data_IF_336551026821
#
_entry.id   IF_336551026821
#
_cell.length_a   1.000
_cell.length_b   1.000
_cell.length_c   1.000
_cell.angle_alpha   90.00
_cell.angle_beta   90.00
_cell.angle_gamma   90.00
#
_symmetry.space_group_name_H-M   'P 1'
#
loop_
_entity.id
_entity.type
_entity.pdbx_description
1 polymer ?
#
# COMPACT_ATOMS: atom_id res chain seq x y z
N UNK A 1 28.30 28.72 -8.09
CA UNK A 1 27.33 29.07 -8.70
C UNK A 1 25.87 28.10 -7.29
N UNK A 2 24.75 29.05 -7.00
CA UNK A 2 23.74 28.29 -6.56
C UNK A 2 23.42 27.31 -7.78
N UNK A 3 22.84 25.71 -7.43
CA UNK A 3 22.51 25.05 -8.22
C UNK A 3 21.18 25.53 -8.71
N UNK A 4 20.73 25.66 -10.17
CA UNK A 4 19.52 26.25 -11.01
C UNK A 4 18.95 24.88 -10.92
N UNK A 5 17.53 25.13 -10.52
CA UNK A 5 16.42 24.38 -10.32
C UNK A 5 15.87 24.17 -12.14
N UNK A 6 15.98 22.45 -12.43
CA UNK A 6 15.59 21.96 -13.65
C UNK A 6 14.33 22.57 -14.26
N UNK A 7 13.22 22.90 -13.80
CA UNK A 7 12.06 23.69 -13.83
C UNK A 7 11.61 24.54 -13.21
N UNK A 8 10.65 25.39 -13.68
CA UNK A 8 9.86 26.45 -13.03
C UNK A 8 8.70 25.96 -11.71
N UNK A 9 8.52 26.66 -11.23
CA UNK A 9 7.32 25.96 -10.11
C UNK A 9 5.85 25.84 -10.91
N UNK A 10 5.69 26.72 -11.71
CA UNK A 10 4.46 26.75 -12.99
C UNK A 10 4.42 25.62 -14.02
N UNK A 11 6.35 25.24 -14.42
CA UNK A 11 6.31 24.15 -15.04
C UNK A 11 6.15 22.69 -14.57
N UNK A 12 6.98 22.72 -13.38
CA UNK A 12 6.87 21.45 -12.67
C UNK A 12 5.27 20.77 -11.96
N UNK A 13 4.47 22.09 -11.80
CA UNK A 13 2.89 21.39 -11.75
C UNK A 13 2.13 21.27 -13.27
N UNK A 14 2.73 21.53 -13.79
CA UNK A 14 2.14 21.47 -15.46
C UNK A 14 2.57 20.19 -16.05
N UNK A 15 3.81 19.60 -15.51
CA UNK A 15 4.67 18.13 -15.63
C UNK A 15 3.46 17.31 -15.04
N UNK A 16 3.40 17.88 -13.51
CA UNK A 16 3.02 16.59 -12.39
C UNK A 16 1.40 16.23 -12.78
N UNK A 17 0.65 17.56 -13.63
CA UNK A 17 -0.75 17.45 -14.29
C UNK A 17 -1.08 16.18 -15.40
N UNK A 18 0.02 16.11 -16.03
CA UNK A 18 0.04 15.39 -17.32
C UNK A 18 0.89 13.99 -17.08
N UNK A 19 1.89 13.75 -15.89
CA UNK A 19 2.58 12.38 -15.99
C UNK A 19 1.35 11.17 -15.86
N UNK A 20 1.23 10.51 -16.64
CA UNK A 20 1.08 9.14 -16.14
C UNK A 20 1.05 8.01 -15.48
N UNK A 21 2.42 8.44 -15.64
CA UNK A 21 3.49 7.01 -14.83
C UNK A 21 4.14 7.25 -13.67
N UNK A 22 5.33 6.92 -12.74
CA UNK A 22 6.06 7.13 -12.11
C UNK A 22 7.14 7.88 -13.01
N UNK A 23 7.74 9.36 -11.85
CA UNK A 23 9.04 9.82 -12.17
C UNK A 23 9.62 10.39 -11.20
N UNK A 24 11.17 10.17 -11.05
CA UNK A 24 11.55 11.26 -10.44
C UNK A 24 12.23 12.08 -11.01
N UNK A 25 12.56 13.55 -9.93
CA UNK A 25 12.81 14.60 -10.37
C UNK A 25 14.45 14.50 -9.50
N UNK A 26 15.21 14.63 -9.77
CA UNK A 26 16.62 14.34 -9.42
C UNK A 26 17.14 15.17 -8.52
N UNK A 27 16.87 16.78 -9.62
CA UNK A 27 17.36 18.22 -8.65
C UNK A 27 16.60 18.97 -8.40
N UNK A 28 15.40 18.67 -7.96
CA UNK A 28 14.51 19.85 -8.07
C UNK A 28 14.56 20.80 -6.22
N UNK A 29 15.21 19.90 -5.66
CA UNK A 29 15.05 20.10 -3.95
C UNK A 29 16.34 21.18 -3.79
N UNK A 30 17.13 21.30 -4.42
CA UNK A 30 18.66 22.23 -4.12
C UNK A 30 18.38 23.33 -3.68
N UNK A 31 18.89 23.30 -2.04
CA UNK A 31 18.85 24.38 -1.21
C UNK A 31 17.16 24.40 -0.39
N UNK A 32 16.74 23.26 -0.69
CA UNK A 32 15.73 22.79 0.88
C UNK A 32 16.53 22.93 2.04
N UNK A 33 15.86 23.27 2.98
CA UNK A 33 16.73 23.10 4.52
C UNK A 33 16.68 21.54 4.90
N UNK A 34 15.34 21.19 4.17
CA UNK A 34 14.94 19.92 4.86
C UNK A 34 16.43 17.97 4.23
N UNK A 35 16.82 18.97 3.63
CA UNK A 35 17.89 17.57 3.40
C UNK A 35 19.18 17.25 4.47
N UNK A 36 18.51 18.31 5.50
CA UNK A 36 20.01 18.07 6.63
C UNK A 36 19.22 17.27 7.64
N UNK A 37 17.62 17.17 7.32
CA UNK A 37 16.81 16.08 7.89
C UNK A 37 17.15 15.30 8.53
N UNK A 38 18.75 14.67 8.80
CA UNK A 38 18.93 12.95 9.57
C UNK A 38 18.50 12.70 10.66
N UNK A 39 18.41 11.44 10.73
CA UNK A 39 17.62 11.34 12.20
C UNK A 39 18.36 11.81 13.28
N UNK A 40 19.59 11.86 13.10
CA UNK A 40 21.03 12.63 14.24
C UNK A 40 20.44 13.93 14.51
N UNK A 41 20.06 14.97 13.30
CA UNK A 41 19.40 16.25 13.03
C UNK A 41 17.84 15.77 14.05
N UNK A 42 16.67 15.27 13.62
CA UNK A 42 15.75 15.43 13.64
C UNK A 42 15.65 14.87 15.32
N UNK A 43 16.87 13.77 16.10
CA UNK A 43 16.23 13.79 17.30
C UNK A 43 17.03 14.87 17.85
N UNK A 44 18.09 15.98 17.29
CA UNK A 44 18.07 17.08 18.75
C UNK A 44 17.13 18.34 18.27
N UNK A 45 16.03 17.93 17.18
CA UNK A 45 14.66 18.91 17.29
C UNK A 45 13.64 18.81 18.19
N UNK A 46 13.38 16.93 17.97
CA UNK A 46 12.12 16.01 19.06
C UNK A 46 12.83 16.08 20.13
N UNK A 47 14.30 16.33 20.75
CA UNK A 47 14.65 15.81 22.04
C UNK A 47 14.35 14.28 22.42
N UNK A 48 13.89 14.82 23.87
CA UNK A 48 12.77 13.81 24.47
C UNK A 48 11.55 13.13 24.05
N UNK A 49 10.64 14.01 23.09
CA UNK A 49 9.27 13.61 22.51
C UNK A 49 9.46 12.09 22.12
N UNK A 50 8.55 11.62 22.67
CA UNK A 50 8.25 10.14 22.23
C UNK A 50 7.32 9.79 20.81
N UNK A 51 8.25 9.04 19.82
CA UNK A 51 7.36 9.09 18.87
C UNK A 51 6.94 7.32 18.73
N UNK A 52 6.27 6.84 18.35
CA UNK A 52 5.47 5.65 18.21
C UNK A 52 6.42 4.95 16.68
N UNK A 53 7.06 4.00 16.96
CA UNK A 53 7.70 3.23 16.45
C UNK A 53 7.04 1.62 16.39
N UNK A 54 7.18 2.30 14.87
CA UNK A 54 5.95 -0.08 14.15
C UNK A 54 7.68 -0.82 14.45
N UNK A 55 7.52 -2.47 14.71
CA UNK A 55 8.63 -3.00 14.77
C UNK A 55 8.35 -4.16 14.17
N UNK A 56 8.54 -4.67 13.01
CA UNK A 56 8.49 -6.06 12.30
C UNK A 56 9.69 -6.89 12.13
N UNK A 57 9.72 -8.56 12.13
CA UNK A 57 10.61 -8.97 11.84
C UNK A 57 11.14 -9.49 10.31
N UNK A 58 12.59 -9.78 10.30
CA UNK A 58 13.53 -9.15 9.13
C UNK A 58 13.14 -10.62 8.80
N UNK A 59 12.61 -12.10 9.26
CA UNK A 59 11.79 -12.63 8.52
C UNK A 59 11.42 -13.10 6.96
N UNK A 60 11.61 -13.64 6.33
CA UNK A 60 11.14 -13.33 4.65
C UNK A 60 9.85 -14.36 4.70
N UNK A 61 8.85 -14.11 4.37
CA UNK A 61 7.78 -15.02 4.32
C UNK A 61 6.80 -14.75 2.97
N UNK A 62 6.17 -15.35 2.52
CA UNK A 62 5.21 -15.62 1.40
C UNK A 62 3.90 -14.92 1.90
N UNK A 63 3.94 -13.81 2.73
CA UNK A 63 2.80 -13.18 2.95
C UNK A 63 3.03 -11.66 3.47
N UNK A 64 2.48 -10.88 3.33
CA UNK A 64 2.97 -8.82 3.19
C UNK A 64 2.69 -8.64 4.96
N UNK A 65 3.79 -8.28 5.50
CA UNK A 65 3.40 -8.21 6.71
C UNK A 65 2.83 -6.63 7.14
N UNK A 66 1.32 -7.00 7.12
CA UNK A 66 0.76 -5.89 7.82
C UNK A 66 0.87 -5.31 9.03
N UNK A 67 0.50 -4.12 9.04
CA UNK A 67 0.67 -3.38 10.29
C UNK A 67 -0.39 -4.05 11.51
N UNK A 68 -0.81 -4.10 11.10
CA UNK A 68 -1.98 -5.33 12.39
C UNK A 68 -0.97 -6.43 12.91
N UNK A 69 0.25 -6.90 12.47
CA UNK A 69 0.86 -8.14 12.62
C UNK A 69 2.35 -7.55 13.35
N UNK A 70 2.58 -6.16 13.39
CA UNK A 70 3.72 -5.54 13.76
C UNK A 70 3.57 -5.37 15.25
N UNK A 71 4.54 -5.34 16.26
CA UNK A 71 4.55 -4.41 17.14
C UNK A 71 4.67 -3.13 17.32
N UNK A 72 4.39 -1.91 18.81
CA UNK A 72 4.91 -1.03 18.55
C UNK A 72 5.44 -0.61 19.73
N UNK A 73 6.25 0.18 20.09
CA UNK A 73 6.44 0.78 20.90
C UNK A 73 6.69 2.74 20.83
N UNK A 74 6.36 2.87 22.16
CA UNK A 74 7.21 4.85 22.12
C UNK A 74 8.47 5.08 22.63
N UNK A 75 8.79 5.68 21.79
CA UNK A 75 10.45 5.92 21.92
C UNK A 75 11.18 7.32 21.61
N UNK A 76 11.77 7.51 21.82
CA UNK A 76 12.26 8.89 21.21
C UNK A 76 13.51 8.19 20.13
N UNK A 77 13.89 9.49 19.61
CA UNK A 77 15.01 9.22 18.19
C UNK A 77 16.13 8.63 18.48
N UNK A 78 16.90 9.81 19.39
CA UNK A 78 18.07 9.13 20.17
C UNK A 78 17.98 7.78 20.81
N UNK A 79 16.73 7.10 21.19
CA UNK A 79 16.76 5.31 21.65
C UNK A 79 16.69 4.91 20.75
N UNK A 80 16.26 5.32 19.47
CA UNK A 80 16.13 4.29 18.24
C UNK A 80 17.59 4.26 17.40
N UNK A 81 18.37 5.48 17.16
CA UNK A 81 19.71 5.77 16.86
C UNK A 81 20.72 5.16 18.08
N UNK A 82 20.41 4.84 19.18
CA UNK A 82 21.47 4.34 20.21
C UNK A 82 20.90 2.42 19.99
N UNK A 83 19.80 1.99 19.62
CA UNK A 83 19.19 0.85 19.28
C UNK A 83 20.29 0.55 17.75
N UNK A 84 20.17 1.06 16.66
CA UNK A 84 20.58 0.73 15.68
C UNK A 84 22.38 0.59 15.05
N UNK A 85 22.76 1.37 16.51
CA UNK A 85 24.01 1.26 16.62
C UNK A 85 24.37 0.25 17.76
N UNK A 86 23.72 -0.73 17.73
CA UNK A 86 23.87 -2.19 18.66
C UNK A 86 24.46 -2.38 20.52
N UNK A 87 23.96 -1.12 20.69
CA UNK A 87 23.51 -1.16 22.20
C UNK A 87 22.13 -1.61 22.93
N UNK A 88 22.38 -2.32 23.90
CA UNK A 88 21.36 -3.09 24.61
C UNK A 88 20.79 -2.31 25.48
N UNK A 89 19.73 -2.41 26.38
CA UNK A 89 19.08 -1.96 27.43
C UNK A 89 18.56 -0.09 26.93
N UNK A 90 18.42 0.17 25.80
CA UNK A 90 17.82 1.00 24.94
C UNK A 90 16.26 1.08 25.48
N UNK A 91 15.53 1.63 26.02
CA UNK A 91 14.95 1.77 26.80
C UNK A 91 13.39 0.85 26.34
N UNK A 92 12.69 0.97 25.49
CA UNK A 92 11.45 0.25 25.00
C UNK A 92 11.52 -0.73 23.84
N UNK A 93 12.95 -0.01 23.27
CA UNK A 93 13.81 -1.21 22.61
C UNK A 93 14.49 -2.67 22.87
N UNK A 94 14.45 -2.59 24.14
CA UNK A 94 15.42 -3.21 25.18
C UNK A 94 14.70 -4.90 24.71
N UNK A 95 13.68 -4.80 24.61
CA UNK A 95 12.63 -6.05 23.85
C UNK A 95 13.16 -6.78 22.31
N UNK A 96 13.51 -6.19 22.02
CA UNK A 96 13.44 -6.22 20.23
C UNK A 96 14.67 -6.21 19.56
N UNK A 97 15.67 -7.52 19.40
CA UNK A 97 17.16 -7.72 18.77
C UNK A 97 16.83 -6.50 17.46
N UNK A 98 18.15 -6.11 17.47
CA UNK A 98 18.23 -5.01 16.07
C UNK A 98 18.97 -5.94 14.62
N UNK A 99 18.99 -7.25 14.82
CA UNK A 99 19.61 -8.94 14.20
C UNK A 99 18.17 -9.36 13.57
N UNK A 100 17.09 -9.31 14.81
CA UNK A 100 15.58 -9.29 14.23
C UNK A 100 14.58 -9.13 13.48
N UNK A 101 14.96 -7.62 14.18
CA UNK A 101 13.51 -6.69 13.84
C UNK A 101 14.12 -5.50 13.36
N UNK A 102 13.19 -4.58 11.61
CA UNK A 102 13.53 -3.67 11.62
C UNK A 102 12.23 -2.50 12.56
N UNK A 103 12.48 -1.36 12.35
CA UNK A 103 11.89 -0.35 13.10
C UNK A 103 11.66 0.93 12.33
N UNK A 104 10.78 1.09 12.26
CA UNK A 104 9.68 2.45 11.47
C UNK A 104 8.79 3.42 12.08
N UNK A 105 9.08 4.68 12.11
CA UNK A 105 8.35 5.50 12.59
C UNK A 105 7.65 6.02 10.98
N UNK A 106 6.64 5.56 10.27
CA UNK A 106 5.93 5.52 9.95
C UNK A 106 4.62 6.66 10.35
N UNK A 107 4.28 7.47 8.52
CA UNK A 107 2.84 8.45 8.53
C UNK A 107 3.03 9.51 9.68
N UNK A 108 4.46 9.80 10.32
CA UNK A 108 4.51 10.74 10.93
C UNK A 108 4.56 12.20 10.77
N UNK A 109 2.72 13.16 10.98
CA UNK A 109 2.38 14.44 10.67
C UNK A 109 2.98 15.01 11.10
N UNK A 110 3.89 15.84 10.43
CA UNK A 110 5.14 17.25 10.48
C UNK A 110 4.36 18.23 11.69
N UNK A 111 3.09 18.48 10.93
CA UNK A 111 2.21 19.62 12.01
C UNK A 111 2.17 18.70 13.34
N UNK A 112 1.82 17.82 13.43
CA UNK A 112 1.80 17.35 14.76
C UNK A 112 3.26 17.18 15.52
N UNK A 113 4.37 16.33 14.78
CA UNK A 113 5.65 16.42 15.48
C UNK A 113 6.19 17.79 16.10
N UNK A 114 5.74 19.01 15.20
CA UNK A 114 6.91 20.04 15.13
C UNK A 114 5.55 21.46 15.71
N UNK A 115 4.51 21.41 16.15
CA UNK A 115 3.73 21.63 16.28
C UNK A 115 3.89 23.13 17.09
N UNK A 116 5.09 22.95 18.43
CA UNK A 116 5.42 23.83 18.99
C UNK A 116 6.89 24.59 17.90
N UNK A 117 7.11 23.79 16.88
CA UNK A 117 8.17 24.78 16.27
C UNK A 117 8.23 24.91 14.85
N UNK A 118 6.87 25.86 14.61
CA UNK A 118 6.71 25.77 13.40
C UNK A 118 7.41 26.29 12.04
N UNK A 119 8.59 26.91 12.56
CA UNK A 119 9.55 27.17 11.49
C UNK A 119 10.02 25.87 10.70
N UNK A 120 9.99 24.84 11.39
CA UNK A 120 10.50 23.12 10.83
C UNK A 120 9.23 22.74 9.44
N UNK A 121 8.27 23.75 9.65
CA UNK A 121 7.25 23.58 8.05
C UNK A 121 7.91 24.29 7.31
N UNK A 122 8.80 24.91 7.36
CA UNK A 122 9.05 26.33 6.03
C UNK A 122 10.45 25.90 5.62
N UNK A 123 11.20 24.39 6.21
CA UNK A 123 12.62 23.57 5.99
C UNK A 123 11.60 22.67 4.83
N UNK A 124 9.86 22.34 4.42
CA UNK A 124 9.78 21.96 3.33
C UNK A 124 9.22 22.59 1.93
N UNK A 125 9.38 22.33 1.08
CA UNK A 125 9.07 23.59 0.07
C UNK A 125 7.69 23.20 -1.33
N UNK A 126 6.85 22.68 -1.66
CA UNK A 126 6.46 22.03 -2.07
C UNK A 126 5.28 23.29 -3.46
N UNK A 127 5.40 24.13 -2.32
CA UNK A 127 5.76 25.53 -3.16
C UNK A 127 6.59 25.69 -4.49
N UNK A 128 7.76 25.17 -4.43
CA UNK A 128 8.67 24.83 -5.78
C UNK A 128 8.59 24.00 -6.47
N UNK A 129 7.16 22.74 -6.41
CA UNK A 129 6.20 22.24 -7.29
C UNK A 129 5.43 22.69 -7.88
N UNK A 130 4.93 23.74 -7.35
CA UNK A 130 4.14 24.87 -7.81
C UNK A 130 2.22 24.52 -6.87
N UNK A 131 2.75 23.84 -5.43
CA UNK A 131 1.84 24.17 -4.60
C UNK A 131 1.95 25.14 -3.46
N UNK A 132 1.93 26.24 -4.05
CA UNK A 132 2.02 27.78 -3.16
C UNK A 132 1.08 27.37 -2.23
N UNK A 133 2.00 27.45 -0.83
CA UNK A 133 1.24 27.66 0.52
C UNK A 133 1.41 26.35 1.41
N UNK A 134 1.54 25.31 0.60
CA UNK A 134 2.21 23.65 0.90
C UNK A 134 3.38 23.59 1.16
N UNK A 135 3.66 23.32 2.70
CA UNK A 135 4.83 23.15 3.53
C UNK A 135 5.06 22.03 4.26
N UNK A 136 5.91 22.03 5.18
CA UNK A 136 5.92 20.62 6.38
C UNK A 136 4.56 20.10 6.91
N UNK A 137 3.26 21.37 7.24
CA UNK A 137 2.19 21.04 7.65
C UNK A 137 1.50 19.73 6.97
N UNK A 138 1.22 19.77 5.77
CA UNK A 138 0.56 18.64 5.17
C UNK A 138 1.78 17.51 4.14
N UNK A 139 2.73 17.50 5.18
CA UNK A 139 3.64 16.34 4.66
C UNK A 139 3.99 15.46 6.01
N UNK A 140 4.36 14.51 5.59
CA UNK A 140 4.38 13.12 6.62
C UNK A 140 6.24 12.94 6.54
N UNK A 141 5.99 12.78 8.33
CA UNK A 141 8.29 12.14 8.12
C UNK A 141 8.17 10.94 8.40
N UNK A 142 9.27 10.03 7.83
CA UNK A 142 9.36 8.85 7.87
C UNK A 142 10.68 8.32 8.39
N UNK A 143 10.73 7.78 9.39
CA UNK A 143 12.05 7.24 9.88
C UNK A 143 12.34 5.92 9.96
N UNK A 144 13.23 5.30 9.17
CA UNK A 144 13.34 3.47 9.43
C UNK A 144 14.59 2.69 9.38
N UNK A 145 14.72 2.01 9.80
CA UNK A 145 15.65 0.89 9.27
C UNK A 145 16.21 0.23 8.38
N UNK A 146 17.03 -0.33 7.76
CA UNK A 146 17.40 -1.49 6.74
C UNK A 146 16.27 -2.58 7.11
N UNK A 147 15.51 -2.63 6.21
CA UNK A 147 14.03 -4.01 6.03
C UNK A 147 13.12 -3.19 6.35
N UNK A 148 13.35 -1.96 7.09
CA UNK A 148 11.36 -1.46 7.24
C UNK A 148 10.68 -0.75 6.17
N UNK A 149 9.90 -1.55 5.94
CA UNK A 149 8.53 -1.22 4.38
C UNK A 149 7.34 -1.42 4.95
N UNK A 150 6.43 -0.87 3.84
CA UNK A 150 5.23 -0.43 3.98
C UNK A 150 5.15 -1.91 2.46
N UNK A 151 3.72 -2.89 2.72
CA UNK A 151 3.39 -3.41 2.18
C UNK A 151 3.01 -2.77 0.84
N UNK A 152 2.59 -3.79 -0.40
CA UNK A 152 2.15 -3.55 -1.66
C UNK A 152 1.11 -2.65 -1.48
N UNK A 153 0.75 -1.61 -1.85
CA UNK A 153 -0.64 -0.93 -2.06
C UNK A 153 -1.10 0.34 -3.06
N UNK A 154 -1.95 0.62 -3.29
CA UNK A 154 -2.47 1.66 -3.70
C UNK A 154 -2.73 2.65 -3.13
N UNK A 155 -2.75 4.10 -3.31
CA UNK A 155 -3.41 4.82 -2.70
C UNK A 155 -4.55 5.93 -3.54
N UNK A 156 -5.67 5.81 -2.58
CA UNK A 156 -7.50 6.27 -3.29
C UNK A 156 -7.56 7.12 -3.60
N UNK A 157 -6.53 8.44 -3.22
CA UNK A 157 -7.07 9.92 -3.20
C UNK A 157 -5.89 10.53 -3.49
N UNK A 158 -5.98 11.53 -4.36
CA UNK A 158 -4.19 12.61 -4.92
C UNK A 158 -3.33 11.69 -6.10
N UNK A 159 -2.49 12.47 -5.33
CA UNK A 159 -1.06 11.36 -6.10
C UNK A 159 -0.04 11.61 -4.80
N UNK A 160 1.16 11.03 -4.93
CA UNK A 160 2.06 11.49 -4.04
C UNK A 160 3.33 11.84 -4.37
N UNK A 161 3.72 12.81 -3.48
CA UNK A 161 5.59 13.49 -3.99
C UNK A 161 6.02 13.43 -2.65
N UNK A 162 7.21 11.98 -2.95
CA UNK A 162 7.70 11.66 -1.56
C UNK A 162 9.86 12.01 -1.85
N UNK A 163 9.98 12.93 -0.97
CA UNK A 163 11.39 13.02 -1.32
C UNK A 163 12.29 12.22 -0.12
N UNK A 164 13.42 11.67 -0.79
CA UNK A 164 14.46 10.81 0.28
C UNK A 164 15.27 12.13 0.97
N UNK A 165 15.56 12.06 2.10
CA UNK A 165 16.44 12.75 2.65
C UNK A 165 17.59 12.17 3.31
N UNK A 166 17.75 10.94 3.64
CA UNK A 166 18.95 10.60 4.54
C UNK A 166 18.71 8.77 4.14
N UNK A 167 19.64 7.94 3.47
CA UNK A 167 19.43 6.71 3.09
C UNK A 167 18.82 6.89 1.55
N UNK A 168 18.69 5.12 1.42
CA UNK A 168 17.65 5.00 0.45
C UNK A 168 16.30 4.27 0.48
N UNK A 169 15.68 4.00 -0.25
CA UNK A 169 14.66 3.46 -0.22
C UNK A 169 14.58 2.87 -1.83
N UNK A 170 14.13 1.50 -2.15
CA UNK A 170 13.49 0.80 -2.95
C UNK A 170 12.40 0.88 -3.02
N UNK A 171 11.81 1.42 -4.30
CA UNK A 171 9.86 1.70 -4.90
C UNK A 171 9.73 0.21 -5.68
N UNK A 172 9.31 -0.48 -5.62
CA UNK A 172 8.61 -1.26 -6.64
C UNK A 172 7.04 -1.24 -6.98
N UNK A 173 7.03 -0.39 -8.24
CA UNK A 173 5.17 0.31 -8.21
C UNK A 173 5.24 -0.45 -9.26
N UNK A 174 3.71 -0.55 -9.53
CA UNK A 174 3.03 -1.35 -10.60
C UNK A 174 1.60 -0.31 -11.22
N UNK A 175 1.64 -0.19 -12.57
CA UNK A 175 0.38 0.32 -13.23
C UNK A 175 -0.73 0.06 -13.00
N UNK A 176 -1.94 0.83 -13.08
CA UNK A 176 -3.42 0.18 -12.32
C UNK A 176 -4.30 -0.66 -13.32
N UNK A 177 -3.77 -0.65 -14.62
CA UNK A 177 -4.23 -2.08 -14.91
C UNK A 177 -3.57 -3.25 -14.61
N UNK A 178 -2.72 -3.38 -13.78
CA UNK A 178 -2.58 -4.80 -13.32
C UNK A 178 -2.77 -4.66 -12.50
N UNK A 179 -4.09 -4.42 -11.47
CA UNK A 179 -4.75 -4.38 -10.62
C UNK A 179 -5.39 -5.97 -9.98
N UNK A 180 -5.53 -6.60 -11.55
CA UNK A 180 -6.34 -7.60 -11.21
C UNK A 180 -5.08 -8.89 -10.38
N UNK A 181 -3.77 -8.65 -11.35
CA UNK A 181 -2.59 -9.32 -11.19
C UNK A 181 -1.99 -9.06 -9.90
N UNK A 182 -2.36 -8.48 -9.11
CA UNK A 182 -2.16 -7.68 -7.65
C UNK A 182 -2.96 -8.34 -6.50
N UNK A 183 -3.97 -9.15 -6.86
CA UNK A 183 -5.24 -9.72 -6.03
C UNK A 183 -5.48 -8.37 -4.64
N UNK A 184 -5.95 -7.40 -5.14
CA UNK A 184 -6.26 -6.53 -3.98
C UNK A 184 -6.95 -7.17 -2.44
N UNK A 185 -6.89 -6.79 -1.55
CA UNK A 185 -7.75 -7.19 -0.63
C UNK A 185 -9.01 -6.66 -0.54
N UNK A 186 -10.15 -7.21 0.01
CA UNK A 186 -11.38 -6.26 0.24
C UNK A 186 -11.68 -5.47 0.50
N UNK A 187 -12.37 -5.04 0.35
CA UNK A 187 -12.83 -3.29 0.45
C UNK A 187 -12.18 -2.21 1.24
N UNK A 188 -11.27 -1.23 1.10
CA UNK A 188 -10.28 -0.36 1.63
C UNK A 188 -11.34 0.42 2.49
N UNK A 189 -11.25 0.58 4.04
CA UNK A 189 -12.27 1.44 5.16
C UNK A 189 -11.23 2.17 6.20
N UNK A 190 -9.93 2.28 6.12
CA UNK A 190 -9.46 3.70 6.51
C UNK A 190 -8.25 4.01 5.80
N UNK A 191 -8.24 5.45 5.92
CA UNK A 191 -7.14 6.40 5.46
C UNK A 191 -6.68 5.95 3.86
N UNK A 192 -7.24 5.35 3.26
CA UNK A 192 -7.27 5.57 1.54
C UNK A 192 -6.07 5.07 0.64
N UNK A 193 -5.93 3.77 1.33
CA UNK A 193 -5.08 2.47 0.78
C UNK A 193 -6.00 1.23 0.43
N UNK A 194 -5.34 0.83 -0.70
CA UNK A 194 -5.97 -0.82 -0.98
C UNK A 194 -4.55 -1.55 -1.00
N UNK A 195 -4.68 -2.47 -0.39
CA UNK A 195 -3.59 -3.35 0.07
C UNK A 195 -3.25 -4.51 -1.18
N UNK A 196 -1.82 -5.43 -1.66
CA UNK A 196 -2.04 -6.38 -1.94
C UNK A 196 -2.40 -7.41 -1.63
N UNK A 197 -2.85 -8.70 -1.67
CA UNK A 197 -2.46 -9.95 -0.75
C UNK A 197 -1.43 -10.86 -1.15
N UNK A 198 -0.60 -10.17 -2.23
CA UNK A 198 0.78 -10.67 -2.75
C UNK A 198 2.25 -10.22 -1.86
N UNK A 199 2.55 -11.46 -1.68
CA UNK A 199 4.37 -10.95 -1.38
C UNK A 199 4.89 -10.33 -2.44
N UNK A 200 5.31 -8.76 -2.53
CA UNK A 200 5.65 -8.52 -3.95
C UNK A 200 7.09 -8.93 -4.14
N UNK A 201 7.82 -9.16 -2.88
CA UNK A 201 9.47 -9.46 -2.98
C UNK A 201 9.04 -11.17 -3.46
N UNK A 202 8.57 -11.61 -2.44
CA UNK A 202 8.59 -13.41 -2.11
C UNK A 202 7.17 -14.40 -2.51
N UNK A 203 6.29 -14.20 -3.71
CA UNK A 203 5.21 -14.02 -4.35
C UNK A 203 5.23 -15.60 -4.24
N UNK A 204 3.79 -15.99 -3.59
CA UNK A 204 3.54 -17.69 -3.77
C UNK A 204 2.68 -17.85 -5.13
N UNK A 205 3.28 -18.10 -6.02
CA UNK A 205 2.81 -18.14 -7.29
C UNK A 205 2.06 -19.36 -7.62
N UNK A 206 2.19 -20.41 -6.55
CA UNK A 206 0.71 -21.72 -6.30
C UNK A 206 -0.40 -20.93 -6.27
N UNK A 207 -0.60 -19.58 -5.23
CA UNK A 207 -1.82 -18.82 -4.46
C UNK A 207 -2.28 -17.95 -5.50
N UNK A 208 -1.41 -17.18 -6.00
CA UNK A 208 -1.28 -15.92 -6.88
C UNK A 208 -0.64 -16.13 -8.43
N UNK A 209 -0.90 -17.28 -8.95
CA UNK A 209 -0.24 -17.25 -10.55
C UNK A 209 -0.89 -16.04 -11.38
N UNK A 210 -1.36 -15.01 -11.18
CA UNK A 210 -1.64 -13.87 -11.70
C UNK A 210 -0.73 -12.93 -11.91
N UNK A 211 -0.14 -12.76 -10.86
CA UNK A 211 0.92 -12.07 -10.25
C UNK A 211 2.41 -12.26 -11.35
N UNK A 212 2.61 -13.30 -12.34
CA UNK A 212 3.49 -13.39 -13.30
C UNK A 212 3.20 -12.70 -14.86
N UNK A 213 2.07 -11.74 -14.46
CA UNK A 213 1.75 -10.60 -15.56
C UNK A 213 2.06 -9.65 -14.72
N UNK A 214 2.70 -9.08 -13.37
CA UNK A 214 2.50 -7.80 -13.51
C UNK A 214 3.86 -7.30 -13.60
N UNK A 215 3.76 -6.50 -13.87
CA UNK A 215 4.97 -5.31 -14.71
C UNK A 215 5.73 -4.16 -14.04
N UNK A 216 6.60 -4.83 -13.32
CA UNK A 216 7.23 -4.25 -11.78
C UNK A 216 7.86 -2.77 -12.95
N UNK A 217 7.96 -2.10 -12.22
CA UNK A 217 8.33 -0.38 -12.68
C UNK A 217 9.41 -0.13 -11.28
N UNK A 218 10.99 -0.37 -11.21
CA UNK A 218 11.69 0.22 -9.93
C UNK A 218 12.56 0.87 -9.95
N UNK A 219 12.59 1.54 -9.06
CA UNK A 219 13.52 2.66 -8.74
C UNK A 219 14.27 2.61 -6.98
N UNK A 220 15.37 2.83 -7.03
CA UNK A 220 16.27 2.81 -5.70
C UNK A 220 16.12 4.31 -5.50
N UNK A 221 15.59 5.08 -4.78
CA UNK A 221 15.48 6.97 -4.91
C UNK A 221 16.46 7.38 -3.88
N UNK A 222 17.32 7.92 -4.06
CA UNK A 222 18.42 8.21 -3.68
C UNK A 222 18.62 9.71 -2.64
N UNK A 223 19.28 10.02 -1.56
CA UNK A 223 19.04 11.56 -0.89
C UNK A 223 19.19 12.60 -1.66
N UNK A 224 18.34 13.38 -1.80
CA UNK A 224 17.58 14.61 -2.55
C UNK A 224 16.74 14.48 -3.87
N UNK A 225 16.39 13.34 -4.00
CA UNK A 225 15.55 12.91 -5.36
C UNK A 225 14.01 12.87 -4.43
N UNK A 226 13.23 13.50 -5.44
CA UNK A 226 11.61 13.36 -5.32
C UNK A 226 11.01 12.25 -6.54
N UNK A 227 10.49 11.53 -5.79
CA UNK A 227 9.60 10.89 -6.69
C UNK A 227 8.20 10.91 -6.49
N UNK A 228 7.53 10.88 -8.22
CA UNK A 228 6.07 11.32 -8.00
C UNK A 228 5.75 9.67 -8.09
N UNK A 229 4.73 9.17 -7.43
CA UNK A 229 3.77 8.69 -7.52
C UNK A 229 2.84 8.77 -8.01
N UNK A 230 1.64 8.63 -8.84
CA UNK A 230 0.67 8.92 -9.69
C UNK A 230 -0.90 8.11 -8.96
N UNK A 231 -1.32 8.69 -9.22
CA UNK A 231 -2.97 8.37 -8.43
C UNK A 231 -2.54 7.12 -9.02
N UNK A 232 -3.48 6.04 -8.13
CA UNK A 232 -4.02 4.55 -8.60
C UNK A 232 -2.49 3.80 -8.85
N UNK A 233 -1.20 3.92 -8.74
CA UNK A 233 -0.40 3.28 -8.67
C UNK A 233 -0.26 2.62 -7.46
N UNK A 234 -0.14 1.21 -7.78
CA UNK A 234 0.76 0.35 -6.89
C UNK A 234 1.85 0.58 -6.53
N UNK A 235 2.11 0.70 -5.25
CA UNK A 235 3.68 0.48 -5.06
C UNK A 235 3.86 -0.13 -3.60
N UNK A 236 5.42 -1.12 -3.32
CA UNK A 236 5.71 -1.28 -2.26
C UNK A 236 7.04 -0.74 -2.08
N UNK A 237 7.71 -0.46 -0.49
CA UNK A 237 8.70 0.40 -0.44
C UNK A 237 9.24 -0.01 0.54
N UNK A 238 10.67 -0.34 0.67
CA UNK A 238 11.59 -0.82 1.43
C UNK A 238 12.36 0.27 1.88
N UNK A 239 13.22 0.39 3.36
CA UNK A 239 14.20 0.80 3.58
C UNK A 239 16.20 -0.20 3.14
N UNK A 240 17.00 0.19 2.14
CA UNK A 240 17.85 -0.10 1.76
C UNK A 240 19.28 0.25 2.21
N UNK A 241 18.92 0.88 3.59
CA UNK A 241 20.51 1.57 4.20
C UNK A 241 20.04 1.36 5.69
N UNK A 242 21.03 1.71 6.50
CA UNK A 242 21.07 1.18 7.64
C UNK A 242 19.92 2.15 8.68
N UNK A 243 19.77 3.41 8.25
CA UNK A 243 18.98 4.00 8.65
C UNK A 243 18.09 5.31 7.38
N UNK A 244 16.94 5.43 7.08
CA UNK A 244 16.36 6.28 6.16
C UNK A 244 15.70 7.42 6.82
N UNK A 245 15.49 8.17 5.84
CA UNK A 245 14.34 9.49 6.14
C UNK A 245 13.97 9.61 5.21
N UNK A 246 12.40 10.11 4.75
CA UNK A 246 11.73 10.46 3.60
C UNK A 246 10.57 11.13 4.28
N UNK A 247 10.44 12.49 3.54
CA UNK A 247 9.09 13.53 4.13
C UNK A 247 8.24 13.42 2.57
N UNK A 248 6.85 13.33 2.72
CA UNK A 248 5.81 13.05 1.63
C UNK A 248 5.42 13.98 1.80
N UNK A 249 3.92 14.19 0.78
CA UNK A 249 2.75 14.74 0.77
C UNK A 249 2.08 14.14 -0.79
N UNK A 250 0.98 14.30 -0.17
CA UNK A 250 -0.32 13.70 -0.72
C UNK A 250 -1.32 14.96 -1.57
N UNK A 251 -1.23 15.04 -2.74
CA UNK A 251 -1.98 16.36 -3.25
C UNK A 251 -3.32 16.39 -4.09
N UNK A 252 -4.17 16.85 -3.23
CA UNK A 252 -5.34 16.33 -3.59
C UNK A 252 -5.59 16.48 -4.93
N UNK A 253 -6.91 16.26 -5.55
CA UNK A 253 -7.61 16.12 -6.95
C UNK A 253 -9.28 16.39 -6.99
N UNK A 254 -9.50 17.15 -7.53
CA UNK A 254 -10.83 17.27 -7.08
C UNK A 254 -11.83 16.23 -7.89
N UNK A 255 -11.49 15.43 -8.29
CA UNK A 255 -11.99 13.95 -8.39
C UNK A 255 -12.21 13.04 -7.16
N UNK A 256 -11.13 13.12 -6.09
CA UNK A 256 -11.13 12.76 -4.84
C UNK A 256 -12.20 13.17 -3.90
N UNK A 257 -13.08 14.13 -4.05
CA UNK A 257 -14.35 14.53 -3.33
C UNK A 257 -15.29 13.39 -3.43
N UNK A 258 -15.64 13.34 -4.50
CA UNK A 258 -16.64 12.07 -5.15
C UNK A 258 -16.54 11.09 -4.74
N UNK A 259 -14.82 10.80 -4.85
CA UNK A 259 -14.75 8.80 -4.34
C UNK A 259 -14.35 8.99 -2.50
N UNK A 260 -14.43 10.34 -2.25
CA UNK A 260 -14.88 10.43 -0.75
C UNK A 260 -15.96 9.76 -0.50
N UNK A 261 -16.98 10.22 -1.02
CA UNK A 261 -18.58 9.55 -0.98
C UNK A 261 -18.91 7.95 -1.14
N UNK A 262 -17.67 7.67 -2.52
CA UNK A 262 -18.04 6.43 -2.87
C UNK A 262 -17.44 5.34 -1.93
N UNK A 263 -16.39 6.00 -1.28
CA UNK A 263 -15.91 4.89 -0.45
C UNK A 263 -16.84 5.03 0.71
N UNK A 264 -17.55 6.03 1.46
CA UNK A 264 -18.06 6.25 2.71
C UNK A 264 -19.47 5.53 2.34
N UNK A 265 -19.83 5.53 1.16
CA UNK A 265 -21.17 4.45 1.03
C UNK A 265 -20.99 3.54 1.24
N UNK A 266 -19.88 2.36 0.37
CA UNK A 266 -19.43 1.36 0.66
C UNK A 266 -19.04 1.07 2.46
N UNK A 267 -18.37 1.62 2.49
CA UNK A 267 -18.25 1.72 4.53
C UNK A 267 -19.23 1.50 5.12
N UNK A 268 -20.10 2.18 5.36
CA UNK A 268 -21.22 2.09 5.66
C UNK A 268 -22.69 1.12 5.30
N UNK A 269 -22.35 0.47 4.01
CA UNK A 269 -22.91 -0.33 3.33
C UNK A 269 -22.56 -1.88 4.11
N UNK A 270 -21.19 -1.97 3.83
CA UNK A 270 -20.44 -3.52 4.24
C UNK A 270 -20.35 -3.12 5.91
N UNK A 271 -19.95 -2.12 6.60
CA UNK A 271 -19.95 -2.28 8.23
C UNK A 271 -21.34 -2.46 8.72
N UNK A 272 -22.38 -1.72 7.91
CA UNK A 272 -23.95 -2.15 8.08
C UNK A 272 -24.26 -3.42 8.11
N UNK A 273 -23.81 -4.29 6.83
CA UNK A 273 -24.04 -6.21 6.73
C UNK A 273 -23.18 -6.79 7.53
N UNK A 274 -21.72 -6.34 7.68
CA UNK A 274 -20.77 -7.12 8.28
C UNK A 274 -21.29 -6.98 10.48
N UNK A 275 -22.15 -6.17 10.36
CA UNK A 275 -22.47 -6.01 11.75
C UNK A 275 -23.89 -6.86 12.32
N UNK A 276 -24.49 -7.73 11.30
CA UNK A 276 -25.51 -8.56 11.37
C UNK A 276 -24.97 -10.08 11.69
N UNK A 277 -25.76 -10.25 12.63
CA UNK A 277 -25.79 -11.99 13.06
C UNK A 277 -26.07 -12.71 11.71
N UNK A 278 -25.31 -13.92 11.25
CA UNK A 278 -25.72 -15.06 10.87
C UNK A 278 -24.45 -15.82 10.60
N UNK A 279 -24.55 -16.67 10.44
CA UNK A 279 -23.69 -18.25 10.51
C UNK A 279 -22.37 -18.19 9.33
N UNK A 280 -23.02 -17.33 8.39
CA UNK A 280 -21.62 -17.62 7.55
C UNK A 280 -20.85 -16.21 6.88
N UNK A 281 -21.39 -15.49 8.53
CA UNK A 281 -20.57 -13.71 8.22
C UNK A 281 -19.20 -14.14 9.05
N UNK A 282 -18.47 -14.95 8.80
CA UNK A 282 -17.02 -15.20 9.49
C UNK A 282 -15.99 -14.36 8.62
N UNK A 283 -16.16 -14.02 6.72
CA UNK A 283 -14.64 -13.41 6.19
C UNK A 283 -14.49 -11.99 6.77
N UNK A 284 -13.29 -12.20 6.40
CA UNK A 284 -12.54 -10.16 6.62
C UNK A 284 -12.95 -9.87 5.32
N UNK A 285 -13.25 -9.02 5.42
CA UNK A 285 -13.51 -7.87 4.37
C UNK A 285 -13.40 -6.30 4.72
N UNK A 286 -12.63 -5.77 5.45
CA UNK A 286 -11.98 -4.97 6.23
C UNK A 286 -10.38 -5.21 5.45
N UNK A 287 -9.81 -3.94 5.48
CA UNK A 287 -8.49 -4.03 5.14
C UNK A 287 -7.97 -4.42 6.34
N UNK A 288 -6.58 -5.43 5.85
CA UNK A 288 -5.77 -6.18 6.86
C UNK A 288 -5.09 -4.84 7.95
N UNK A 289 -5.41 -4.06 7.81
CA UNK A 289 -5.03 -2.61 8.90
C UNK A 289 -5.82 -2.19 9.73
N UNK A 290 -6.88 -2.56 9.50
CA UNK A 290 -8.20 -2.19 10.69
C UNK A 290 -8.39 -3.23 11.77
N UNK A 291 -8.05 -2.72 13.06
CA UNK A 291 -8.33 -3.51 14.07
C UNK A 291 -10.29 -3.73 14.59
N UNK A 292 -10.62 -2.74 14.31
CA UNK A 292 -11.90 -2.49 14.98
C UNK A 292 -13.27 -1.91 13.76
N UNK A 293 -14.75 -3.13 13.71
CA UNK A 293 -15.47 -2.35 13.10
C UNK A 293 -16.16 -0.73 13.34
N UNK A 294 -15.81 0.20 12.79
CA UNK A 294 -16.48 1.59 13.31
C UNK A 294 -18.00 1.27 13.19
N UNK A 295 -18.63 1.72 13.96
CA UNK A 295 -20.19 1.99 14.29
C UNK A 295 -20.64 2.78 13.37
N UNK A 296 -22.12 2.12 12.85
CA UNK A 296 -22.98 2.95 11.74
C UNK A 296 -23.22 4.55 11.78
N UNK A 297 -22.78 5.20 13.74
CA UNK A 297 -22.90 6.44 13.54
C UNK A 297 -21.65 6.80 12.91
N UNK A 298 -20.69 6.65 13.02
CA UNK A 298 -19.22 7.04 12.56
C UNK A 298 -19.18 6.76 11.05
N UNK A 299 -19.77 5.40 10.78
CA UNK A 299 -19.74 5.50 9.22
C UNK A 299 -20.66 6.55 8.37
N UNK A 300 -21.68 6.80 9.03
CA UNK A 300 -22.57 8.20 8.87
C UNK A 300 -22.36 9.85 8.89
N UNK A 301 -21.30 9.92 10.13
CA UNK A 301 -20.35 10.93 10.16
C UNK A 301 -19.31 11.09 8.91
N UNK A 302 -18.77 10.27 9.10
CA UNK A 302 -17.85 10.21 7.98
C UNK A 302 -18.10 10.33 6.29
N UNK A 303 -19.70 9.86 5.90
CA UNK A 303 -20.14 10.37 4.85
C UNK A 303 -21.09 11.43 5.02
N UNK A 304 -21.14 12.03 5.93
CA UNK A 304 -21.36 13.39 5.99
C UNK A 304 -20.75 13.82 5.86
N UNK A 305 -19.58 13.89 6.29
CA UNK A 305 -18.36 15.59 5.75
C UNK A 305 -17.68 14.86 4.31
N UNK A 306 -17.76 13.70 3.61
CA UNK A 306 -17.87 13.34 2.56
C UNK A 306 -18.33 14.31 1.87
N UNK A 307 -19.58 14.17 1.21
CA UNK A 307 -21.14 14.73 1.30
C UNK A 307 -21.10 16.14 1.24
N UNK A 308 -20.56 16.83 2.27
CA UNK A 308 -20.37 17.84 2.76
C UNK A 308 -19.15 18.81 1.87
N UNK A 309 -18.04 17.72 1.55
CA UNK A 309 -16.63 18.07 0.64
C UNK A 309 -17.04 18.53 -0.76
N UNK A 310 -18.21 17.98 -1.59
CA UNK A 310 -18.77 17.85 -2.65
C UNK A 310 -19.77 18.96 -2.82
N UNK A 311 -19.71 19.90 -1.89
CA UNK A 311 -20.92 21.36 -1.73
C UNK A 311 -19.97 21.94 -2.73
N UNK A 312 -20.74 23.31 -2.95
CA UNK A 312 -19.87 24.10 -3.78
C UNK A 312 -19.30 25.02 -3.40
N UNK A 313 -17.69 24.85 -3.45
CA UNK A 313 -16.56 25.76 -2.39
C UNK A 313 -16.79 26.84 -3.00
N UNK A 314 -17.39 27.65 -2.03
CA UNK A 314 -17.28 29.32 -2.09
C UNK A 314 -16.04 30.00 -2.15
N UNK A 315 -15.03 29.82 -3.65
CA UNK A 315 -13.67 30.13 -4.34
C UNK A 315 -13.91 32.00 -4.16
N UNK A 316 -13.18 31.96 -2.74
CA UNK A 316 -13.06 33.79 -3.17
C UNK A 316 -11.92 33.89 -3.53
N UNK A 317 -11.94 33.69 -5.00
CA UNK A 317 -10.94 34.19 -5.98
C UNK A 317 -11.55 34.70 -7.29
N UNK A 318 -10.80 35.74 -7.86
CA UNK A 318 -11.58 36.57 -8.96
C UNK A 318 -11.83 35.92 -9.88
N UNK A 319 -12.90 35.94 -10.82
CA UNK A 319 -13.36 35.50 -12.24
C UNK A 319 -12.32 36.08 -13.27
N UNK A 320 -11.39 35.21 -13.35
CA UNK A 320 -10.97 35.80 -15.29
C UNK A 320 -9.73 34.23 -15.50
N UNK A 321 -10.32 33.96 -16.74
CA UNK A 321 -9.41 32.81 -17.44
C UNK A 321 -9.33 31.56 -16.68
N UNK A 322 -9.86 30.74 -16.71
CA UNK A 322 -9.97 29.29 -16.62
C UNK A 322 -11.34 28.85 -17.09
N UNK A 323 -12.11 29.29 -18.06
CA UNK A 323 -13.35 28.15 -18.78
C UNK A 323 -13.67 28.07 -19.99
N UNK A 324 -12.81 27.62 -20.06
CA UNK A 324 -12.63 26.81 -21.68
C UNK A 324 -12.52 25.21 -22.29
N UNK A 325 -11.56 24.95 -21.55
CA UNK A 325 -10.69 23.90 -22.11
C UNK A 325 -11.10 22.16 -21.03
N UNK A 326 -12.65 22.19 -20.55
CA UNK A 326 -13.53 21.19 -20.22
C UNK A 326 -14.58 20.46 -20.60
N UNK A 327 -15.46 20.99 -21.93
CA UNK A 327 -16.55 20.35 -22.70
C UNK A 327 -16.07 19.32 -23.38
N UNK A 328 -15.36 18.98 -24.04
CA UNK A 328 -14.71 18.02 -24.82
C UNK A 328 -14.22 16.81 -25.00
N UNK A 329 -14.00 16.29 -23.36
CA UNK A 329 -13.82 15.16 -23.07
C UNK A 329 -14.67 14.28 -22.79
N UNK A 330 -15.83 14.42 -22.61
CA UNK A 330 -17.68 13.39 -22.43
C UNK A 330 -17.98 13.03 -23.87
N UNK A 331 -17.67 12.77 -25.22
CA UNK A 331 -18.32 12.60 -26.41
C UNK A 331 -17.71 11.50 -27.48
N UNK A 332 -16.83 10.72 -27.49
CA UNK A 332 -17.09 9.26 -28.03
C UNK A 332 -16.77 7.44 -27.77
N UNK A 333 -17.94 7.01 -27.92
CA UNK A 333 -17.34 5.52 -28.49
C UNK A 333 -19.14 4.85 -28.79
N UNK A 334 -20.13 5.28 -30.30
CA UNK A 334 -20.59 4.45 -29.74
C UNK A 334 -21.06 4.10 -31.49
N UNK A 335 -21.15 3.06 -32.33
CA UNK A 335 -21.27 2.75 -34.04
C UNK A 335 -20.41 2.65 -34.66
N UNK A 336 -20.45 2.68 -35.90
CA UNK A 336 -19.81 2.18 -36.89
C UNK A 336 -20.01 2.02 -38.38
N UNK A 337 -18.98 1.88 -38.99
CA UNK A 337 -18.90 2.14 -40.72
C UNK A 337 -18.78 2.93 -41.69
N UNK A 338 -18.61 2.59 -42.88
CA UNK A 338 -18.30 3.61 -43.91
C UNK A 338 -17.74 5.05 -44.56
N UNK A 339 -16.59 4.64 -45.52
CA UNK A 339 -16.88 5.53 -46.51
C UNK A 339 -16.47 7.06 -46.72
N UNK A 340 -15.32 7.74 -46.50
CA UNK A 340 -14.65 8.20 -47.47
C UNK A 340 -15.09 9.62 -48.15
N UNK A 341 -15.10 10.63 -47.83
CA UNK A 341 -14.28 11.36 -48.75
C UNK A 341 -13.19 12.80 -48.28
N UNK A 342 -12.48 13.10 -49.14
CA UNK A 342 -11.92 13.71 -48.71
C UNK A 342 -12.33 15.58 -48.65
N UNK A 343 -11.84 16.14 -47.36
CA UNK A 343 -11.09 17.48 -47.64
C UNK A 343 -10.36 18.38 -46.86
N UNK A 344 -9.59 18.72 -47.18
CA UNK A 344 -8.27 19.55 -46.25
C UNK A 344 -9.21 20.97 -46.02
N UNK A 345 -9.23 21.28 -44.16
CA UNK A 345 -8.89 22.85 -44.28
C UNK A 345 -8.23 22.76 -42.89
N UNK A 346 -7.55 23.77 -42.21
CA UNK A 346 -7.88 24.68 -41.18
C UNK A 346 -8.27 23.64 -40.06
N UNK A 347 -7.56 22.29 -39.02
CA UNK A 347 -7.06 22.61 -37.89
C UNK A 347 -5.99 22.29 -36.71
N UNK A 348 -6.28 23.37 -36.14
CA UNK A 348 -4.84 23.46 -34.98
C UNK A 348 -5.22 22.26 -33.99
N UNK A 349 -3.90 21.35 -34.31
CA UNK A 349 -3.58 20.29 -33.16
C UNK A 349 -3.34 20.48 -31.98
N UNK A 350 -4.38 20.23 -31.06
CA UNK A 350 -4.40 20.41 -29.89
C UNK A 350 -3.33 19.35 -29.25
N UNK A 351 -1.91 19.65 -29.40
CA UNK A 351 -0.65 18.01 -29.12
C UNK A 351 -0.81 18.13 -27.80
N UNK A 352 -1.24 16.80 -27.73
CA UNK A 352 -0.97 15.83 -26.12
C UNK A 352 0.58 16.02 -25.66
N UNK A 353 0.54 16.75 -24.38
CA UNK A 353 1.95 17.53 -24.15
C UNK A 353 2.85 16.34 -23.52
N UNK A 354 3.44 15.52 -24.18
CA UNK A 354 3.83 14.16 -23.92
C UNK A 354 5.25 15.31 -22.89
N UNK A 355 5.02 14.08 -21.19
CA UNK A 355 6.31 14.57 -20.45
C UNK A 355 7.81 14.82 -20.90
N UNK A 356 8.63 16.21 -20.35
CA UNK A 356 9.86 15.99 -21.00
C UNK A 356 10.84 14.86 -19.97
N UNK A 357 10.60 13.53 -20.22
CA UNK A 357 11.72 12.83 -20.06
C UNK A 357 13.34 13.14 -20.27
N UNK A 358 13.96 13.18 -19.47
CA UNK A 358 15.15 13.03 -19.78
C UNK A 358 15.93 13.42 -18.61
N UNK A 359 17.44 13.80 -18.67
CA UNK A 359 18.15 13.90 -17.33
C UNK A 359 17.58 14.45 -16.10
N UNK A 360 16.29 15.67 -16.40
CA UNK A 360 16.32 16.57 -15.38
C UNK A 360 14.59 15.96 -15.09
N UNK A 361 13.97 15.10 -15.22
CA UNK A 361 12.69 13.96 -15.41
C UNK A 361 13.09 12.67 -15.97
N UNK A 362 13.39 11.87 -14.56
CA UNK A 362 13.39 10.38 -15.40
C UNK A 362 12.56 9.64 -14.94
N UNK A 363 11.69 8.95 -16.30
CA UNK A 363 10.73 7.60 -15.89
C UNK A 363 11.44 6.88 -15.15
N UNK A 364 10.07 5.90 -14.07
CA UNK A 364 10.68 4.96 -13.71
C UNK A 364 10.64 3.68 -14.83
N UNK A 365 11.42 2.88 -14.65
CA UNK A 365 11.14 1.60 -16.18
C UNK A 365 10.68 0.71 -15.49
N UNK A 366 9.76 0.16 -16.44
CA UNK A 366 9.11 -1.53 -16.46
C UNK A 366 10.68 -2.54 -16.25
N UNK A 367 10.98 -3.25 -15.72
CA UNK A 367 11.82 -4.52 -15.77
C UNK A 367 11.94 -4.99 -16.81
N UNK A 368 10.90 -5.31 -17.31
CA UNK A 368 10.39 -6.37 -18.75
C UNK A 368 11.48 -5.52 -19.77
N UNK A 369 11.13 -4.11 -19.56
CA UNK A 369 12.01 -3.37 -21.26
C UNK A 369 13.22 -3.17 -20.79
N UNK A 370 13.48 -3.98 -19.99
CA UNK A 370 15.31 -3.99 -19.77
C UNK A 370 15.90 -5.06 -20.45
N UNK A 371 16.93 -4.76 -22.01
CA UNK A 371 17.13 -5.71 -22.62
C UNK A 371 17.97 -6.96 -21.70
N UNK A 372 17.27 -8.26 -21.29
CA UNK A 372 17.63 -9.57 -20.79
C UNK A 372 19.29 -9.63 -21.69
N UNK A 373 20.34 -9.88 -20.61
CA UNK A 373 21.08 -10.04 -20.94
C UNK A 373 21.31 -11.98 -21.18
N UNK A 374 22.07 -12.21 -22.40
CA UNK A 374 22.11 -13.28 -22.63
C UNK A 374 22.80 -14.30 -21.69
N UNK A 375 22.06 -15.07 -21.03
CA UNK A 375 22.61 -15.98 -20.26
C UNK A 375 23.84 -16.88 -21.19
N UNK A 376 24.66 -17.14 -21.06
CA UNK A 376 25.83 -18.04 -21.62
C UNK A 376 25.22 -19.29 -21.82
N UNK A 377 24.89 -19.95 -22.35
CA UNK A 377 23.78 -21.47 -23.04
C UNK A 377 24.91 -22.69 -21.97
N UNK A 378 23.70 -23.39 -21.96
CA UNK A 378 24.12 -24.48 -21.34
C UNK A 378 25.13 -25.32 -22.40
N UNK A 379 26.23 -26.26 -22.08
CA UNK A 379 26.80 -26.93 -23.03
C UNK A 379 27.09 -28.12 -22.08
N UNK A 380 25.89 -29.20 -21.86
CA UNK A 380 25.41 -30.51 -21.95
C UNK A 380 27.03 -31.38 -22.49
N UNK A 381 27.56 -31.54 -21.93
CA UNK A 381 28.69 -32.72 -21.78
C UNK A 381 29.04 -33.62 -21.12
N UNK A 382 28.24 -34.94 -21.59
CA UNK A 382 27.46 -36.11 -20.67
C UNK A 382 28.77 -37.08 -20.72
N UNK A 383 29.43 -37.05 -19.07
CA UNK A 383 30.53 -38.04 -18.89
C UNK A 383 30.42 -39.19 -17.96
N UNK A 384 29.87 -40.21 -17.99
CA UNK A 384 29.48 -41.11 -16.46
C UNK A 384 31.16 -41.73 -16.00
N UNK A 385 31.71 -41.83 -14.93
CA UNK A 385 31.88 -43.30 -14.68
C UNK A 385 32.11 -43.08 -13.15
N UNK A 386 31.84 -43.97 -12.06
CA UNK A 386 32.78 -45.13 -11.25
C UNK A 386 33.69 -44.32 -10.62
N UNK A 387 33.86 -44.37 -9.29
CA UNK A 387 34.70 -44.68 -7.96
C UNK A 387 35.58 -45.39 -7.68
N UNK A 388 36.54 -44.86 -7.33
CA UNK A 388 37.73 -45.34 -5.87
C UNK A 388 38.06 -44.38 -5.18
N UNK A 389 38.07 -44.21 -3.70
CA UNK A 389 38.96 -45.01 -2.75
C UNK A 389 40.22 -44.35 -2.60
N UNK A 390 40.90 -43.91 -1.47
CA UNK A 390 42.13 -44.03 -1.02
C UNK A 390 41.36 -42.59 0.55
N UNK A 391 42.55 -42.30 1.87
CA UNK A 391 42.41 -43.30 2.76
C UNK A 391 42.87 -42.82 3.72
N UNK A 392 42.48 -43.25 4.64
CA UNK A 392 43.18 -42.71 6.26
C UNK A 392 43.58 -41.67 6.68
N UNK A 393 44.27 -41.31 8.05
CA UNK A 393 43.45 -41.78 9.10
C UNK A 393 43.06 -40.41 10.64
N UNK A 394 43.19 -40.03 11.50
CA UNK A 394 43.35 -41.30 12.98
C UNK A 394 42.57 -41.32 13.95
N UNK A 395 42.97 -41.97 15.07
CA UNK A 395 42.03 -42.93 15.97
C UNK A 395 41.69 -41.35 17.15
N UNK A 396 40.54 -41.78 17.76
CA UNK A 396 39.57 -42.34 18.41
C UNK A 396 40.09 -43.22 19.89
N UNK A 397 39.06 -43.50 20.70
CA UNK A 397 38.90 -44.03 21.66
C UNK A 397 37.42 -44.43 22.25
N UNK A 398 37.36 -45.63 22.54
CA UNK A 398 36.46 -46.10 23.15
C UNK A 398 36.00 -45.90 24.75
N UNK A 399 34.61 -46.73 24.85
CA UNK A 399 33.86 -47.64 24.94
C UNK A 399 32.88 -47.50 25.88
N UNK A 400 31.74 -48.08 25.99
CA UNK A 400 31.21 -49.22 24.89
C UNK A 400 30.62 -50.61 26.18
N UNK A 401 29.52 -51.22 25.03
CA UNK A 401 28.62 -52.42 25.50
C UNK A 401 27.22 -51.84 25.43
N UNK A 402 26.53 -52.74 25.66
CA UNK A 402 25.78 -53.96 25.06
C UNK A 402 24.54 -54.92 25.43
N UNK A 403 23.88 -55.19 24.45
CA UNK A 403 23.07 -56.05 24.67
C UNK A 403 21.68 -55.68 25.67
N UNK A 404 20.49 -55.86 25.79
CA UNK A 404 19.79 -57.13 24.98
C UNK A 404 18.13 -57.62 25.23
N UNK A 405 17.20 -57.33 24.70
CA UNK A 405 15.61 -58.30 24.36
C UNK A 405 14.76 -58.59 25.67
N UNK A 406 13.97 -57.94 25.30
CA UNK A 406 12.50 -58.81 25.79
C UNK A 406 11.49 -58.59 26.97
N UNK A 407 10.74 -58.61 27.42
CA UNK A 407 9.54 -58.89 27.76
C UNK A 407 8.53 -58.51 29.03
N UNK A 408 7.44 -57.23 28.64
CA UNK A 408 6.52 -57.69 29.83
C UNK A 408 5.51 -57.15 31.13
N UNK A 409 4.74 -56.80 30.76
CA UNK A 409 3.30 -57.09 32.00
C UNK A 409 4.09 -56.68 33.22
N UNK A 410 2.93 -56.48 34.55
CA UNK A 410 1.63 -55.50 34.56
C UNK A 410 1.43 -54.23 35.49
N UNK A 411 0.71 -53.61 35.79
CA UNK A 411 -0.65 -53.67 35.95
C UNK A 411 -0.93 -52.16 36.91
N UNK A 412 -2.40 -51.21 36.83
CA UNK A 412 -3.15 -51.50 36.79
C UNK A 412 -4.43 -49.91 36.80
N UNK A 413 -5.37 -49.66 36.65
CA UNK A 413 -6.18 -48.44 37.12
C UNK A 413 -6.99 -48.03 36.12
N UNK A 414 -8.26 -48.88 35.81
CA UNK A 414 -9.32 -48.02 35.20
C UNK A 414 -10.44 -47.27 36.06
N UNK A 415 -11.37 -46.54 35.43
CA UNK A 415 -12.44 -46.37 35.68
C UNK A 415 -13.42 -45.65 34.76
N UNK A 416 -14.38 -46.02 34.56
CA UNK A 416 -15.41 -45.31 33.51
C UNK A 416 -16.64 -45.84 34.33
N UNK A 417 -17.76 -45.18 33.59
CA UNK A 417 -19.05 -46.18 33.69
C UNK A 417 -20.28 -45.39 33.38
N UNK A 418 -20.69 -45.87 32.41
CA UNK A 418 -21.92 -45.84 31.66
C UNK A 418 -23.38 -45.99 32.10
N UNK A 419 -24.54 -45.33 31.53
CA UNK A 419 -26.12 -45.49 31.76
C UNK A 419 -26.45 -44.86 30.61
N UNK A 420 -27.46 -45.82 29.71
CA UNK A 420 -28.07 -45.79 28.58
C UNK A 420 -29.33 -45.68 28.57
N UNK A 421 -29.91 -45.06 27.47
CA UNK A 421 -31.61 -45.12 27.45
C UNK A 421 -32.59 -44.91 27.54
N UNK A 422 -33.68 -44.05 27.10
CA UNK A 422 -35.14 -44.41 27.67
C UNK A 422 -35.23 -43.87 26.12
N UNK A 423 -36.33 -44.67 25.26
CA UNK A 423 -36.77 -44.05 23.86
C UNK A 423 -38.68 -43.95 23.94
N UNK A 424 -38.86 -42.58 23.53
CA UNK A 424 -40.18 -42.43 23.32
C UNK A 424 -40.86 -42.06 21.91
N UNK A 425 -41.05 -42.18 21.04
CA UNK A 425 -40.99 -41.71 19.29
C UNK A 425 -42.51 -41.53 19.25
N UNK A 426 -42.97 -40.61 18.53
CA UNK A 426 -44.19 -40.39 17.71
C UNK A 426 -43.63 -40.23 16.33
N UNK A 427 -44.28 -40.38 15.39
CA UNK A 427 -44.63 -39.91 13.77
C UNK A 427 -45.28 -38.97 13.51
N UNK A 428 -45.63 -38.27 13.06
CA UNK A 428 -45.71 -38.36 11.47
C UNK A 428 -45.51 -36.70 10.71
N UNK A 429 -45.19 -36.09 9.46
CA UNK A 429 -44.75 -37.03 8.42
C UNK A 429 -44.53 -35.77 7.15
N UNK A 430 -44.32 -36.42 5.93
CA UNK A 430 -44.35 -35.41 4.79
C UNK A 430 -43.58 -34.37 4.47
N UNK A 431 -41.99 -34.21 4.00
CA UNK A 431 -41.66 -33.60 3.48
C UNK A 431 -40.68 -33.85 1.74
N UNK A 432 -40.50 -35.09 1.70
CA UNK A 432 -39.62 -35.33 0.54
C UNK A 432 -40.09 -34.63 -0.82
N UNK A 433 -39.33 -33.90 -1.21
CA UNK A 433 -39.39 -33.54 -2.55
C UNK A 433 -38.48 -33.37 -3.29
N UNK A 434 -38.36 -33.68 -4.81
CA UNK A 434 -37.36 -33.13 -5.65
C UNK A 434 -36.13 -32.17 -4.91
N UNK A 435 -34.80 -32.71 -4.95
CA UNK A 435 -34.08 -32.50 -5.56
C UNK A 435 -32.81 -32.96 -6.71
N UNK A 436 -33.11 -31.86 -7.88
CA UNK A 436 -32.32 -31.33 -8.77
C UNK A 436 -31.23 -31.10 -7.92
N UNK A 437 -30.39 -30.79 -9.09
CA UNK A 437 -29.05 -29.99 -8.82
C UNK A 437 -29.69 -28.56 -8.26
N UNK A 438 -30.04 -28.00 -7.12
CA UNK A 438 -30.52 -27.28 -6.70
C UNK A 438 -29.40 -25.82 -6.63
N UNK A 439 -29.67 -24.43 -7.11
CA UNK A 439 -29.06 -23.71 -6.91
C UNK A 439 -28.59 -23.89 -5.38
N UNK A 440 -27.23 -22.80 -5.13
CA UNK A 440 -26.63 -22.66 -4.01
C UNK A 440 -27.17 -21.80 -3.26
N UNK A 441 -27.59 -21.73 -1.99
CA UNK A 441 -27.91 -20.41 -1.20
C UNK A 441 -27.13 -19.30 -0.99
N UNK A 442 -27.93 -17.85 -1.50
CA UNK A 442 -27.17 -16.81 -1.89
C UNK A 442 -26.24 -16.31 -0.18
N UNK A 443 -25.00 -16.37 -0.01
CA UNK A 443 -24.56 -15.73 1.10
C UNK A 443 -24.32 -14.73 1.43
N UNK A 444 -24.01 -14.51 2.09
CA UNK A 444 -23.48 -12.81 2.98
C UNK A 444 -22.34 -12.45 1.90
N UNK A 445 -21.80 -12.65 1.42
CA UNK A 445 -20.09 -12.28 0.61
C UNK A 445 -21.39 -12.38 -0.84
N UNK A 446 -22.28 -12.96 -1.46
CA UNK A 446 -22.58 -13.12 -2.72
C UNK A 446 -23.52 -11.76 -2.81
N UNK A 447 -23.96 -11.22 -1.50
CA UNK A 447 -25.03 -9.85 -1.41
C UNK A 447 -24.26 -8.55 -1.14
N UNK A 448 -22.81 -8.98 -0.63
CA UNK A 448 -21.92 -7.78 -0.52
C UNK A 448 -21.21 -7.53 -1.86
N UNK A 449 -20.99 -8.39 -2.71
CA UNK A 449 -19.79 -8.32 -3.89
C UNK A 449 -21.00 -7.58 -5.29
N UNK A 450 -22.39 -8.16 -4.76
CA UNK A 450 -23.52 -7.29 -5.73
C UNK A 450 -23.81 -5.65 -5.16
N UNK A 451 -23.87 -5.53 -3.82
CA UNK A 451 -24.02 -4.02 -3.32
C UNK A 451 -22.90 -3.34 -3.74
N UNK A 452 -21.97 -3.69 -3.55
CA UNK A 452 -20.49 -2.92 -3.53
C UNK A 452 -20.09 -2.67 -4.96
N UNK A 453 -20.81 -3.30 -5.93
CA UNK A 453 -20.38 -3.27 -7.88
C UNK A 453 -20.00 -1.97 -7.16
N UNK A 454 -19.33 -1.54 -8.85
CA UNK A 454 -18.96 -0.02 -8.71
C UNK A 454 -19.79 0.78 -9.28
N UNK A 455 -20.57 0.17 -10.22
CA UNK A 455 -22.14 0.64 -10.85
C UNK A 455 -23.17 0.83 -9.96
N UNK A 456 -23.25 0.15 -8.92
CA UNK A 456 -24.11 0.15 -7.76
C UNK A 456 -23.63 1.31 -6.80
N UNK A 457 -22.56 1.21 -6.10
CA UNK A 457 -22.18 2.32 -5.53
C UNK A 457 -21.91 3.84 -6.09
N UNK A 458 -21.70 3.70 -7.53
CA UNK A 458 -21.82 5.18 -8.20
C UNK A 458 -23.45 5.92 -8.54
N UNK A 459 -23.94 4.84 -8.45
CA UNK A 459 -25.35 5.58 -8.72
C UNK A 459 -26.18 5.89 -7.28
N UNK A 460 -25.76 5.10 -6.13
CA UNK A 460 -25.91 5.52 -5.00
C UNK A 460 -25.06 6.88 -4.29
N UNK A 461 -23.77 6.72 -4.75
CA UNK A 461 -23.18 8.47 -5.20
C UNK A 461 -24.05 9.39 -5.33
N UNK A 462 -24.35 9.11 -6.88
CA UNK A 462 -24.95 10.56 -7.29
C UNK A 462 -26.33 10.69 -6.75
N UNK A 463 -26.82 9.53 -6.45
CA UNK A 463 -28.67 9.86 -5.99
C UNK A 463 -28.53 11.07 -4.63
N UNK A 464 -26.97 10.48 -3.57
CA UNK A 464 -26.83 11.03 -2.12
C UNK A 464 -26.49 12.62 -2.68
N UNK A 465 -25.36 13.05 -3.71
CA UNK A 465 -25.15 14.07 -4.09
C UNK A 465 -26.05 15.21 -4.93
N UNK A 466 -27.14 14.52 -5.57
CA UNK A 466 -27.98 15.08 -6.41
C UNK A 466 -29.24 15.53 -5.11
N UNK A 467 -29.43 14.90 -4.31
CA UNK A 467 -30.16 14.99 -2.94
C UNK A 467 -29.72 16.36 -1.93
N UNK A 468 -28.41 16.70 -2.02
CA UNK A 468 -27.62 17.25 -1.29
C UNK A 468 -27.48 18.69 -1.68
N UNK A 469 -27.61 18.56 -2.76
CA UNK A 469 -27.63 20.01 -3.69
C UNK A 469 -28.41 20.46 -3.73
N UNK A 470 -30.23 19.96 -3.68
CA UNK A 470 -31.21 20.65 -3.79
C UNK A 470 -32.13 20.90 -5.00
N UNK A 471 -31.39 19.98 -5.86
CA UNK A 471 -32.08 19.73 -7.20
C UNK A 471 -33.14 19.17 -7.11
N UNK A 472 -33.73 18.86 -6.29
CA UNK A 472 -35.03 18.09 -5.86
C UNK A 472 -36.13 18.27 -4.78
N UNK A 473 -37.14 19.31 -5.48
CA UNK A 473 -38.67 19.34 -4.70
C UNK A 473 -39.39 19.58 -5.88
#
# INVERSE_FOLDING_TARGET
MTPIKPFSPTETRRILHHLQQPAVFPNMTCGWPALHWTAEHLSGCLNDRPVRFRLGRKEETNTPLFETRCSYIKATVAQFLHWTRGQMDVGPFSEYSHSEYWAYADYKYIAMLFHDQPFMFEDVKWSEFGFEGRDGKESTLWIGTEGANTPCHLDTYGFNLVLQVQGRKCWHLFPPEDTANLYPTRIPYEESSVFSRVDVLHPDLKRFPEFRSARAHIVTLQPGQVLFVPRHWWHYVESVDPITVSVNTWIELEVDDVARVTEAVTKTVVCAIKSAQGDDNTDEWLNPTEEDKASHSENLQYLNLAVSACAPRKRSLSPDKLTSDLKDAHAAKRGSSEQAKTNRDGAETSAALSAPFGPRLLPVRCQQDEPKKADPKDDETNTSRNRAVASQEDCAVCSGGAAGTKSASLQLGKRACDRAAQEHGTSEDCAENNKGPGLPPITTNDLLDCLVHPDIISRVTELLLERHRGDHL
#
